data_IF_949893800270
#
_entry.id   IF_949893800270
#
_cell.length_a   1.000
_cell.length_b   1.000
_cell.length_c   1.000
_cell.angle_alpha   90.00
_cell.angle_beta   90.00
_cell.angle_gamma   90.00
#
_symmetry.space_group_name_H-M   'P 1'
#
loop_
_entity.id
_entity.type
_entity.pdbx_description
1 polymer ?
#
# COMPACT_ATOMS: atom_id res chain seq x y z
N UNK A 1 -26.85 44.86 -33.20
CA UNK A 1 -25.47 44.69 -32.28
C UNK A 1 -26.04 43.15 -31.33
N UNK A 2 -25.01 42.30 -31.97
CA UNK A 2 -24.76 40.72 -31.68
C UNK A 2 -23.95 41.01 -30.94
N UNK A 3 -24.28 40.62 -29.76
CA UNK A 3 -23.00 40.52 -28.71
C UNK A 3 -23.26 38.89 -27.91
N UNK A 4 -22.07 38.29 -28.21
CA UNK A 4 -21.02 37.41 -27.80
C UNK A 4 -21.88 36.20 -27.29
N UNK A 5 -21.93 35.06 -27.39
CA UNK A 5 -21.50 33.70 -27.02
C UNK A 5 -20.30 34.12 -26.49
N UNK A 6 -20.31 33.87 -24.83
CA UNK A 6 -18.58 32.85 -24.57
C UNK A 6 -19.32 32.05 -23.21
N UNK A 7 -19.03 31.17 -23.24
CA UNK A 7 -18.13 30.33 -22.26
C UNK A 7 -18.65 30.41 -20.17
N UNK A 8 -19.16 29.40 -20.69
CA UNK A 8 -18.85 28.12 -19.05
C UNK A 8 -19.01 26.81 -19.71
N UNK A 9 -17.68 26.53 -19.98
CA UNK A 9 -16.71 25.57 -20.16
C UNK A 9 -17.78 24.77 -18.94
N UNK A 10 -18.02 23.60 -19.15
CA UNK A 10 -18.88 22.39 -18.94
C UNK A 10 -17.44 21.19 -18.65
N UNK A 11 -16.45 21.27 -17.59
CA UNK A 11 -15.97 19.97 -17.42
C UNK A 11 -15.91 19.15 -16.36
N UNK A 12 -18.04 18.43 -16.53
CA UNK A 12 -18.17 17.47 -15.50
C UNK A 12 -17.76 15.87 -15.92
N UNK A 13 -16.98 15.69 -16.96
CA UNK A 13 -16.52 14.58 -17.50
C UNK A 13 -15.23 14.65 -17.15
N UNK A 14 -14.31 15.23 -16.82
CA UNK A 14 -13.18 14.74 -16.23
C UNK A 14 -12.97 14.59 -15.15
N UNK A 15 -13.74 14.82 -14.00
CA UNK A 15 -13.42 14.96 -12.78
C UNK A 15 -14.46 13.66 -12.25
N UNK A 16 -15.26 12.90 -13.16
CA UNK A 16 -15.92 11.59 -12.65
C UNK A 16 -14.71 10.67 -13.32
N UNK A 17 -14.06 10.77 -14.17
CA UNK A 17 -13.13 9.54 -14.56
C UNK A 17 -11.69 9.66 -14.08
N UNK A 18 -11.52 10.69 -13.27
CA UNK A 18 -10.02 10.61 -12.55
C UNK A 18 -10.97 10.35 -11.26
N UNK A 19 -11.74 10.14 -10.77
CA UNK A 19 -12.45 9.38 -9.44
C UNK A 19 -12.31 7.96 -9.90
N UNK A 20 -12.77 7.84 -10.76
CA UNK A 20 -12.89 6.00 -11.03
C UNK A 20 -11.22 5.61 -11.22
N UNK A 21 -10.54 6.42 -11.86
CA UNK A 21 -9.00 5.91 -11.86
C UNK A 21 -8.79 5.69 -10.79
N UNK A 22 -9.00 6.28 -9.57
CA UNK A 22 -8.18 6.68 -8.29
C UNK A 22 -8.63 5.61 -7.36
N UNK A 23 -10.32 5.39 -7.27
CA UNK A 23 -11.29 4.69 -6.76
C UNK A 23 -10.44 2.86 -6.78
N UNK A 24 -10.33 2.85 -8.86
CA UNK A 24 -9.70 1.65 -8.61
C UNK A 24 -8.08 0.88 -8.42
N UNK A 25 -7.51 2.43 -8.63
CA UNK A 25 -6.04 1.93 -8.03
C UNK A 25 -5.74 1.72 -6.31
N UNK A 26 -6.85 2.58 -5.44
CA UNK A 26 -6.72 2.19 -4.41
C UNK A 26 -7.41 0.80 -3.84
N UNK A 27 -8.03 0.73 -4.95
CA UNK A 27 -9.14 -0.97 -4.74
C UNK A 27 -7.90 -2.40 -5.02
N UNK A 28 -6.89 -1.79 -5.95
CA UNK A 28 -5.85 -2.51 -6.38
C UNK A 28 -4.82 -2.42 -5.16
N UNK A 29 -4.45 -1.30 -4.38
CA UNK A 29 -3.17 -1.48 -3.85
C UNK A 29 -4.37 -2.26 -2.23
N UNK A 30 -5.47 -1.96 -1.89
CA UNK A 30 -5.77 -2.43 -0.88
C UNK A 30 -5.47 -3.90 -1.11
N UNK A 31 -6.36 -4.36 -2.04
CA UNK A 31 -5.36 -6.07 -2.61
C UNK A 31 -4.79 -6.12 -2.28
N UNK A 32 -3.57 -5.59 -2.59
CA UNK A 32 -2.13 -6.29 -2.74
C UNK A 32 -1.49 -6.10 -1.06
N UNK A 33 -1.83 -4.55 -0.64
CA UNK A 33 -1.38 -4.53 0.97
C UNK A 33 -2.36 -6.00 1.50
N UNK A 34 -3.45 -6.12 1.30
CA UNK A 34 -3.89 -7.24 2.59
C UNK A 34 -3.06 -8.80 1.94
N UNK A 35 -2.85 -9.18 0.83
CA UNK A 35 -1.59 -9.84 0.34
C UNK A 35 -0.27 -9.50 1.37
N UNK A 36 0.27 -8.58 1.06
CA UNK A 36 1.39 -8.69 1.59
C UNK A 36 1.50 -8.54 2.99
N UNK A 37 0.26 -8.31 3.84
CA UNK A 37 0.02 -8.62 5.13
C UNK A 37 -0.09 -9.87 5.53
N UNK A 38 -0.85 -10.50 4.85
CA UNK A 38 -0.84 -12.32 4.96
C UNK A 38 0.19 -12.93 4.50
N UNK A 39 1.08 -12.45 3.44
CA UNK A 39 2.43 -13.27 3.60
C UNK A 39 3.22 -12.69 4.49
N UNK A 40 3.49 -11.42 5.47
CA UNK A 40 4.29 -10.89 6.43
C UNK A 40 4.00 -11.66 7.42
N UNK A 41 2.74 -12.10 7.99
CA UNK A 41 2.06 -13.08 9.13
C UNK A 41 2.53 -14.69 8.78
N UNK A 42 2.83 -15.18 7.74
CA UNK A 42 3.33 -16.28 7.39
C UNK A 42 4.73 -16.54 7.49
N UNK A 43 5.76 -15.46 6.78
CA UNK A 43 6.84 -15.65 7.31
C UNK A 43 7.35 -15.43 8.93
N UNK A 44 6.35 -14.59 9.43
CA UNK A 44 6.49 -14.64 10.84
C UNK A 44 6.11 -15.69 11.73
N UNK A 45 5.46 -16.32 11.03
CA UNK A 45 4.91 -17.73 12.19
C UNK A 45 6.01 -19.07 11.69
N UNK A 46 6.90 -18.60 10.34
CA UNK A 46 7.66 -19.98 9.91
C UNK A 46 9.03 -19.43 10.87
N UNK A 47 9.15 -17.99 11.12
CA UNK A 47 10.58 -17.56 11.61
C UNK A 47 10.17 -18.42 13.42
N UNK A 48 9.19 -18.07 13.95
CA UNK A 48 8.61 -18.45 14.98
C UNK A 48 9.31 -19.92 15.42
N UNK A 49 8.86 -21.21 13.91
CA UNK A 49 9.11 -22.20 14.19
C UNK A 49 10.67 -22.62 14.02
N UNK A 50 11.84 -21.91 13.52
CA UNK A 50 12.89 -21.70 13.66
C UNK A 50 13.47 -21.28 15.02
N UNK A 51 13.03 -20.65 16.10
CA UNK A 51 13.27 -20.98 17.00
C UNK A 51 14.37 -22.05 18.07
N UNK A 52 13.18 -23.08 17.26
CA UNK A 52 13.93 -24.47 17.86
C UNK A 52 14.90 -25.24 17.59
N UNK A 53 15.45 -24.35 16.22
CA UNK A 53 16.42 -25.05 15.78
C UNK A 53 18.15 -24.52 16.61
N UNK A 54 18.63 -25.63 17.06
CA UNK A 54 20.33 -25.00 17.01
C UNK A 54 21.06 -23.97 16.14
N UNK A 55 20.23 -22.77 15.60
CA UNK A 55 20.93 -21.83 14.61
C UNK A 55 22.54 -21.50 15.10
N UNK A 56 23.19 -21.83 13.89
CA UNK A 56 24.76 -20.97 14.19
C UNK A 56 24.39 -19.63 14.42
N UNK A 57 25.60 -18.87 15.17
CA UNK A 57 25.31 -17.00 15.31
C UNK A 57 25.30 -16.59 14.22
N UNK A 58 26.19 -16.61 12.96
CA UNK A 58 25.79 -16.16 11.79
C UNK A 58 23.96 -16.14 11.36
N UNK A 59 23.43 -17.22 11.41
CA UNK A 59 22.34 -17.69 10.99
C UNK A 59 21.19 -16.54 11.93
N UNK A 60 21.71 -16.92 13.83
CA UNK A 60 20.86 -16.02 14.55
C UNK A 60 20.77 -14.95 14.17
N UNK A 61 21.83 -13.85 14.32
CA UNK A 61 21.79 -12.27 13.95
C UNK A 61 21.12 -12.05 12.42
N UNK A 62 21.16 -12.74 11.31
CA UNK A 62 20.14 -12.79 10.13
C UNK A 62 19.04 -13.10 10.26
N UNK A 63 18.35 -13.71 11.53
CA UNK A 63 17.20 -14.23 11.65
C UNK A 63 16.42 -12.76 12.69
N UNK A 64 16.90 -12.55 13.26
CA UNK A 64 16.67 -11.05 14.01
C UNK A 64 16.03 -9.98 13.33
N UNK A 65 17.69 -9.85 12.32
CA UNK A 65 17.11 -8.62 11.13
C UNK A 65 16.32 -8.79 10.39
N UNK A 66 15.72 -10.39 10.04
CA UNK A 66 14.63 -10.77 9.35
C UNK A 66 13.30 -10.54 10.15
N UNK A 67 13.34 -10.80 11.30
CA UNK A 67 12.37 -11.07 12.30
C UNK A 67 12.18 -8.85 12.24
N UNK A 68 12.81 -8.24 12.44
CA UNK A 68 12.97 -6.36 13.13
C UNK A 68 12.54 -6.36 11.87
N UNK A 69 12.66 -6.72 10.66
CA UNK A 69 12.13 -5.89 9.30
C UNK A 69 10.87 -6.24 9.26
N UNK A 70 10.51 -7.43 9.06
CA UNK A 70 8.96 -8.26 8.89
C UNK A 70 7.91 -7.79 10.19
N UNK A 71 8.07 -7.14 11.58
CA UNK A 71 7.87 -6.90 12.32
C UNK A 71 7.24 -5.27 11.89
N UNK A 72 8.55 -4.15 11.53
CA UNK A 72 8.36 -3.06 10.98
C UNK A 72 7.47 -3.13 9.70
N UNK A 73 7.81 -3.92 8.77
CA UNK A 73 7.06 -4.04 7.65
C UNK A 73 5.57 -4.01 7.92
N UNK A 74 5.60 -5.43 8.33
CA UNK A 74 3.65 -5.10 9.49
C UNK A 74 2.96 -4.11 9.56
N UNK A 75 4.02 -3.29 10.48
CA UNK A 75 3.14 -2.13 10.74
C UNK A 75 2.60 -0.77 10.13
N UNK A 76 3.61 -0.76 9.08
CA UNK A 76 3.83 0.34 7.80
C UNK A 76 2.76 -0.14 6.83
N UNK A 77 2.33 -1.51 6.43
CA UNK A 77 1.29 -2.13 5.64
C UNK A 77 -0.06 -1.98 6.64
N UNK A 78 -0.02 -1.85 7.51
CA UNK A 78 -1.16 -2.18 8.00
C UNK A 78 -1.49 -0.71 8.05
N UNK A 79 -1.04 0.35 8.10
CA UNK A 79 -0.77 1.77 8.61
C UNK A 79 -1.51 2.25 7.41
N UNK A 80 -0.57 2.05 6.32
CA UNK A 80 -0.87 2.28 4.54
C UNK A 80 -2.24 2.20 4.37
N UNK A 81 -3.27 0.52 4.83
CA UNK A 81 -4.17 0.42 4.34
C UNK A 81 -4.96 0.88 5.10
N UNK A 82 -5.37 1.72 6.26
CA UNK A 82 -5.85 2.13 7.01
C UNK A 82 -6.30 3.20 6.53
N UNK A 83 -4.74 3.91 6.29
CA UNK A 83 -5.19 5.31 5.37
C UNK A 83 -5.59 5.30 4.09
N UNK A 84 -5.81 4.06 2.88
CA UNK A 84 -6.41 3.87 2.45
C UNK A 84 -7.69 3.77 2.31
N UNK A 85 -8.37 2.84 3.16
CA UNK A 85 -9.68 2.94 3.79
C UNK A 85 -10.61 3.67 4.06
N UNK A 86 -9.89 4.51 5.29
CA UNK A 86 -9.69 6.33 5.36
C UNK A 86 -10.46 6.80 3.70
N UNK A 87 -9.45 7.21 3.17
CA UNK A 87 -9.72 8.06 1.99
C UNK A 87 -10.98 7.31 1.26
N UNK A 88 -10.83 6.35 0.97
CA UNK A 88 -11.70 5.63 0.25
C UNK A 88 -13.18 5.60 0.97
N UNK A 89 -13.28 5.80 2.25
CA UNK A 89 -14.62 6.36 2.65
C UNK A 89 -15.00 7.96 2.88
N UNK A 90 -13.59 8.50 2.73
CA UNK A 90 -14.42 9.92 2.99
C UNK A 90 -14.56 10.13 1.36
N UNK A 91 -13.29 9.30 0.37
CA UNK A 91 -14.36 9.19 -1.07
C UNK A 91 -15.31 9.51 -1.17
N UNK A 92 -15.88 8.21 -0.83
CA UNK A 92 -17.81 8.10 -0.41
C UNK A 92 -18.32 8.30 -0.44
N UNK A 93 -18.08 9.44 0.66
CA UNK A 93 -19.03 10.57 1.01
C UNK A 93 -19.31 11.81 0.35
N UNK A 94 -18.33 12.35 -0.02
CA UNK A 94 -17.77 13.14 -0.39
C UNK A 94 -18.62 13.46 -2.24
N UNK A 95 -18.37 12.39 -2.87
CA UNK A 95 -18.77 11.79 -3.96
C UNK A 95 -20.69 12.28 -4.20
N UNK A 96 -21.08 11.93 -2.51
CA UNK A 96 -22.66 12.45 -2.90
C UNK A 96 -23.18 13.48 -2.55
N UNK A 97 -22.18 14.53 -2.77
CA UNK A 97 -22.73 16.04 -2.36
C UNK A 97 -22.85 16.65 -4.28
N UNK A 98 -23.63 17.47 -4.26
CA UNK A 98 -23.95 18.05 -5.80
C UNK A 98 -22.59 18.58 -6.26
N UNK A 99 -21.99 19.13 -5.94
CA UNK A 99 -21.07 20.07 -5.78
C UNK A 99 -19.46 19.61 -5.98
N UNK A 100 -19.29 18.14 -5.67
CA UNK A 100 -18.15 17.62 -5.38
C UNK A 100 -17.15 17.64 -6.76
N UNK A 101 -15.60 18.29 -6.61
CA UNK A 101 -14.94 18.54 -7.66
C UNK A 101 -13.55 18.20 -6.78
N UNK A 102 -13.17 16.87 -7.80
CA UNK A 102 -11.64 16.62 -7.45
C UNK A 102 -10.44 17.68 -7.14
N UNK A 103 -9.89 18.23 -6.16
CA UNK A 103 -9.20 19.05 -5.75
C UNK A 103 -7.73 18.97 -5.76
N UNK A 104 -6.99 19.86 -5.49
CA UNK A 104 -5.59 19.46 -5.65
C UNK A 104 -5.16 18.61 -4.71
N UNK A 105 -5.06 19.17 -3.42
CA UNK A 105 -5.55 18.22 -2.30
C UNK A 105 -5.72 16.68 -2.38
N UNK A 106 -6.68 16.18 -3.28
CA UNK A 106 -7.04 14.67 -3.64
C UNK A 106 -5.93 14.23 -3.99
N UNK A 107 -5.52 15.13 -5.49
CA UNK A 107 -4.66 14.57 -6.36
C UNK A 107 -3.37 14.51 -5.12
N UNK A 108 -2.59 15.10 -4.23
CA UNK A 108 -1.68 15.09 -3.30
C UNK A 108 -1.94 14.16 -2.36
N UNK A 109 -3.00 13.82 -1.89
CA UNK A 109 -3.34 12.66 -1.17
C UNK A 109 -2.97 11.66 -1.82
N UNK A 110 -3.39 11.23 -3.06
CA UNK A 110 -3.72 10.57 -3.93
C UNK A 110 -2.21 9.96 -4.00
N UNK A 111 -1.25 11.12 -4.45
CA UNK A 111 0.40 10.64 -4.77
C UNK A 111 1.06 10.10 -3.93
N UNK A 112 1.20 10.82 -2.54
CA UNK A 112 1.62 10.32 -1.06
C UNK A 112 0.84 8.71 -1.13
N UNK A 113 -0.21 8.67 -1.00
CA UNK A 113 -0.46 6.85 -0.75
C UNK A 113 0.21 6.04 -1.65
N UNK A 114 0.27 6.16 -3.65
CA UNK A 114 0.80 5.95 -4.28
C UNK A 114 2.38 5.60 -3.91
N UNK A 115 2.99 6.73 -3.39
CA UNK A 115 4.59 6.74 -3.08
C UNK A 115 4.90 5.67 -2.08
N UNK A 116 3.87 5.70 -1.06
CA UNK A 116 3.96 5.16 0.47
C UNK A 116 3.70 3.19 -0.68
N UNK A 117 3.26 3.20 -0.90
CA UNK A 117 2.43 1.89 -1.60
C UNK A 117 3.58 1.30 -2.22
N UNK A 118 4.33 2.16 -3.27
CA UNK A 118 5.46 1.16 -3.93
C UNK A 118 6.58 1.41 -3.49
N UNK A 119 6.72 2.11 -1.87
CA UNK A 119 7.77 1.87 -0.65
C UNK A 119 8.39 0.22 -0.19
N UNK A 120 6.79 0.22 0.29
CA UNK A 120 6.57 -1.17 0.66
C UNK A 120 6.37 -2.31 -0.33
N UNK A 121 5.82 -2.15 -1.24
CA UNK A 121 5.88 -3.06 -2.11
C UNK A 121 7.25 -3.41 -2.55
N UNK A 122 8.54 -2.51 -2.79
CA UNK A 122 9.79 -3.21 -2.88
C UNK A 122 10.17 -3.27 -1.65
N UNK A 123 10.11 -3.21 -0.85
CA UNK A 123 10.50 -3.39 0.89
C UNK A 123 9.88 -5.14 0.92
N UNK A 124 8.76 -4.70 0.89
CA UNK A 124 8.35 -6.79 0.50
C UNK A 124 9.48 -7.51 -0.19
N UNK A 125 9.24 -7.23 -1.47
CA UNK A 125 9.99 -8.29 -2.19
C UNK A 125 11.15 -8.43 -1.97
N UNK A 126 11.78 -7.24 -1.44
CA UNK A 126 13.25 -7.50 -1.48
C UNK A 126 13.78 -8.15 0.65
N UNK A 127 12.78 -8.47 1.25
CA UNK A 127 12.61 -9.09 2.69
C UNK A 127 12.27 -10.61 2.46
N UNK A 128 10.84 -10.80 1.31
CA UNK A 128 11.11 -11.96 0.88
C UNK A 128 12.20 -12.84 0.35
N UNK A 129 12.35 -11.90 -0.64
CA UNK A 129 13.78 -12.66 -1.48
C UNK A 129 15.13 -12.90 -0.38
N UNK A 130 15.39 -12.38 0.95
CA UNK A 130 16.18 -12.33 1.81
C UNK A 130 15.99 -13.80 2.55
N UNK A 131 14.35 -13.65 3.03
CA UNK A 131 14.30 -14.77 3.83
C UNK A 131 14.06 -16.28 2.94
N UNK A 132 14.02 -16.27 1.46
CA UNK A 132 14.22 -17.44 0.95
C UNK A 132 15.09 -17.92 0.69
N UNK A 133 16.68 -16.88 0.87
CA UNK A 133 17.92 -17.04 0.83
C UNK A 133 18.47 -17.86 2.59
N UNK A 134 18.10 -17.12 3.07
CA UNK A 134 17.79 -17.55 4.81
C UNK A 134 17.53 -19.18 4.88
N UNK A 135 16.15 -19.25 4.32
CA UNK A 135 15.72 -20.38 4.43
C UNK A 135 16.56 -21.71 3.66
N UNK A 136 17.49 -21.05 2.49
CA UNK A 136 17.90 -22.01 2.04
C UNK A 136 19.28 -22.65 2.69
N UNK A 137 20.05 -21.74 3.52
CA UNK A 137 21.07 -21.47 4.44
C UNK A 137 20.79 -22.85 5.57
N UNK A 138 19.87 -22.53 6.00
CA UNK A 138 19.18 -23.65 6.94
C UNK A 138 19.13 -24.29 6.21
N UNK A 139 19.05 -25.09 5.25
CA UNK A 139 18.37 -26.59 4.61
C UNK A 139 19.63 -27.34 4.09
N UNK A 140 20.96 -26.20 4.11
CA UNK A 140 22.09 -27.35 3.34
C UNK A 140 22.79 -27.22 4.45
#
# INVERSE_FOLDING_TARGET
MTNAMENVLFEPKTSSLKFELYHRENQQWLSNLSFIRDEIQYFETWMEHLQELNLSRTLQNEWIALEEQFAQERVETQALLKAIEHEEFLFGLETQQKDFQLGEEHYLKHRNLRVRFRAIEKDFHTSKHSFYEFMTDIMN
#
